data_IF_622321404651
#
_entry.id   IF_622321404651
#
_cell.length_a   1.000
_cell.length_b   1.000
_cell.length_c   1.000
_cell.angle_alpha   90.00
_cell.angle_beta   90.00
_cell.angle_gamma   90.00
#
_symmetry.space_group_name_H-M   'P 1'
#
loop_
_entity.id
_entity.type
_entity.pdbx_description
1 polymer ?
#
# COMPACT_ATOMS: atom_id res chain seq x y z
N UNK A 1 13.12 12.38 -0.58
CA UNK A 1 12.21 11.57 0.07
C UNK A 1 10.55 11.03 -0.19
N UNK A 2 10.72 9.63 -0.03
CA UNK A 2 9.64 9.52 -0.22
C UNK A 2 8.42 9.92 0.26
N UNK A 3 8.13 9.61 1.32
CA UNK A 3 7.11 10.21 2.19
C UNK A 3 7.10 12.34 1.91
N UNK A 4 8.16 12.46 1.70
CA UNK A 4 8.06 13.91 0.88
C UNK A 4 7.22 14.12 0.15
N UNK A 5 7.15 13.26 -1.25
CA UNK A 5 6.50 13.21 -1.94
C UNK A 5 5.26 12.62 -2.01
N UNK A 6 4.77 11.40 -1.15
CA UNK A 6 3.38 11.55 -0.52
C UNK A 6 2.40 12.38 -0.30
N UNK A 7 3.44 13.47 0.84
CA UNK A 7 3.11 14.84 1.34
C UNK A 7 2.01 15.41 0.50
N UNK A 8 3.55 15.90 -0.80
CA UNK A 8 3.13 16.87 -2.27
C UNK A 8 1.91 16.18 -2.93
N UNK A 9 1.44 15.00 -2.63
CA UNK A 9 0.72 14.10 -3.65
C UNK A 9 -0.85 14.55 -2.67
N UNK A 10 -0.55 14.21 -1.24
CA UNK A 10 -2.27 14.81 -0.51
C UNK A 10 -2.39 16.13 -0.45
N UNK A 11 -1.00 16.90 -0.21
CA UNK A 11 -1.31 17.63 -0.06
C UNK A 11 -2.33 19.13 -1.75
N UNK A 12 -1.79 18.30 -2.75
CA UNK A 12 -2.69 18.14 -4.06
C UNK A 12 -4.49 18.12 -3.97
N UNK A 13 -4.56 17.78 -2.79
CA UNK A 13 -5.68 17.55 -2.34
C UNK A 13 -6.42 17.78 -0.96
N UNK A 14 -5.60 18.86 -0.41
CA UNK A 14 -5.82 19.38 0.64
C UNK A 14 -5.45 18.58 2.04
N UNK A 15 -5.26 17.69 2.42
CA UNK A 15 -5.17 16.19 2.99
C UNK A 15 -3.46 16.09 3.38
N UNK A 16 -2.65 17.00 3.21
CA UNK A 16 -1.51 16.73 3.68
C UNK A 16 -1.15 16.86 5.06
N UNK A 17 -2.07 17.42 5.71
CA UNK A 17 -1.84 17.18 7.57
C UNK A 17 -2.44 15.70 7.69
N UNK A 18 -3.22 14.92 7.11
CA UNK A 18 -3.50 13.20 7.61
C UNK A 18 -2.43 12.80 7.17
N UNK A 19 -1.20 12.85 6.89
CA UNK A 19 0.07 12.15 6.46
C UNK A 19 0.51 12.08 7.98
N UNK A 20 0.87 10.68 8.47
CA UNK A 20 1.36 10.76 9.90
C UNK A 20 2.82 10.44 9.56
N UNK A 21 3.81 11.16 10.94
CA UNK A 21 5.30 10.22 10.96
C UNK A 21 5.17 10.18 12.38
N UNK A 22 6.01 8.87 12.68
CA UNK A 22 5.93 8.33 14.01
C UNK A 22 7.65 8.32 14.18
N UNK A 23 7.84 8.67 15.28
CA UNK A 23 9.54 8.47 16.10
C UNK A 23 9.85 7.45 15.94
N UNK A 24 9.12 6.05 15.89
CA UNK A 24 9.54 4.51 15.62
C UNK A 24 8.97 3.86 14.45
N UNK A 25 9.61 2.73 13.82
CA UNK A 25 9.37 2.00 12.56
C UNK A 25 7.83 1.43 12.64
N UNK A 26 7.14 1.89 11.29
CA UNK A 26 6.33 1.07 10.97
C UNK A 26 6.04 0.43 10.03
N UNK A 27 7.29 -0.35 9.63
CA UNK A 27 7.75 -0.86 8.56
C UNK A 27 6.99 -2.35 8.56
N UNK A 28 6.28 -2.92 10.12
CA UNK A 28 5.41 -3.93 9.62
C UNK A 28 4.49 -3.91 10.48
N UNK A 29 3.43 -4.64 10.17
CA UNK A 29 1.87 -4.86 10.37
C UNK A 29 2.29 -4.45 11.91
N UNK A 30 2.51 -5.33 12.64
CA UNK A 30 2.49 -5.11 14.27
C UNK A 30 3.55 -3.52 14.44
N UNK A 31 4.25 -3.47 13.80
CA UNK A 31 4.73 -2.16 14.19
C UNK A 31 4.30 -1.00 13.92
N UNK A 32 3.28 -0.63 12.87
CA UNK A 32 2.34 -0.15 12.29
C UNK A 32 1.03 -0.16 13.51
N UNK A 33 0.37 -1.08 13.15
CA UNK A 33 -0.89 -1.35 14.64
C UNK A 33 -0.15 -0.90 16.22
N UNK A 34 0.82 -0.65 16.48
CA UNK A 34 1.43 -0.55 17.31
C UNK A 34 1.96 0.96 17.43
N UNK A 35 2.04 1.66 16.63
CA UNK A 35 2.48 3.04 16.20
C UNK A 35 0.70 3.88 16.59
N UNK A 36 -0.14 3.07 15.73
CA UNK A 36 -0.92 3.80 15.29
C UNK A 36 -2.70 3.44 16.57
N UNK A 37 -1.99 2.66 17.66
CA UNK A 37 -2.98 2.29 18.86
C UNK A 37 -4.46 1.38 18.05
N UNK A 38 -3.80 0.75 17.14
CA UNK A 38 -5.15 -0.16 15.88
C UNK A 38 -4.66 -1.11 15.83
N UNK A 39 -6.24 -2.53 15.66
CA UNK A 39 -5.71 -3.66 15.82
C UNK A 39 -5.05 -4.21 14.36
N UNK A 40 -4.18 -5.13 13.93
CA UNK A 40 -3.23 -5.50 13.03
C UNK A 40 -4.22 -5.25 11.73
N UNK A 41 -5.56 -6.12 11.88
CA UNK A 41 -6.35 -6.18 10.47
C UNK A 41 -6.78 -4.82 9.80
N UNK A 42 -6.54 -3.65 10.82
CA UNK A 42 -6.48 -2.27 9.94
C UNK A 42 -5.90 -1.66 9.05
N UNK A 43 -4.74 -2.16 9.59
CA UNK A 43 -3.50 -1.70 8.62
C UNK A 43 -3.83 -2.00 7.46
N UNK A 44 -3.65 -1.26 6.31
CA UNK A 44 -3.80 -1.51 4.74
C UNK A 44 -2.38 -1.73 4.39
N UNK A 45 -2.22 -2.94 4.54
CA UNK A 45 -0.57 -3.66 3.90
C UNK A 45 -0.48 -3.85 2.14
N UNK A 46 0.67 -3.05 1.81
CA UNK A 46 0.69 -2.90 -0.46
C UNK A 46 1.69 -4.21 -0.33
N UNK A 47 1.48 -4.35 -0.64
CA UNK A 47 2.62 -6.02 -1.27
C UNK A 47 2.57 -5.99 -2.78
N UNK A 48 4.05 -5.48 -3.50
CA UNK A 48 4.48 -5.74 -4.44
C UNK A 48 4.73 -6.86 -5.30
N UNK A 49 4.41 -6.90 -6.93
CA UNK A 49 4.71 -7.87 -7.27
C UNK A 49 4.76 -7.50 -8.88
N UNK A 50 5.37 -8.66 -9.33
CA UNK A 50 6.00 -8.37 -11.11
C UNK A 50 4.84 -8.94 -11.65
N UNK A 51 3.81 -8.86 -12.54
CA UNK A 51 3.15 -10.06 -13.65
C UNK A 51 3.88 -9.47 -14.95
N UNK A 52 4.35 -10.43 -15.77
CA UNK A 52 5.69 -10.73 -17.06
C UNK A 52 5.99 -9.57 -17.04
N UNK A 53 7.17 -9.01 -15.75
CA UNK A 53 8.12 -8.06 -15.71
C UNK A 53 7.07 -6.40 -15.76
N UNK A 54 5.59 -6.81 -15.45
CA UNK A 54 5.14 -5.00 -15.68
C UNK A 54 4.94 -5.48 -14.12
N UNK A 55 5.27 -3.72 -13.29
CA UNK A 55 4.98 -3.87 -11.43
C UNK A 55 3.73 -3.80 -11.60
N UNK A 56 3.09 -4.17 -10.17
CA UNK A 56 1.90 -3.46 -9.77
C UNK A 56 2.03 -4.42 -8.15
N UNK A 57 0.71 -3.56 -7.33
CA UNK A 57 0.47 -3.57 -6.15
C UNK A 57 -0.42 -3.81 -5.49
N UNK A 58 -0.82 -4.52 -4.59
CA UNK A 58 -2.11 -5.39 -3.80
C UNK A 58 -2.17 -4.68 -2.17
N UNK A 59 -3.25 -3.97 -2.35
CA UNK A 59 -3.09 -3.22 -0.86
C UNK A 59 -4.68 -3.93 -0.39
N UNK A 60 -3.51 -4.85 0.52
CA UNK A 60 -4.98 -5.86 1.58
C UNK A 60 -4.82 -5.45 3.03
N UNK A 61 -5.66 -6.11 4.05
CA UNK A 61 -5.96 -5.97 5.43
C UNK A 61 -4.40 -6.60 5.85
N UNK A 62 -4.58 -6.21 7.10
CA UNK A 62 -2.90 -6.70 7.40
C UNK A 62 -3.25 -7.98 8.23
N UNK A 63 -4.28 -8.68 8.11
CA UNK A 63 -4.11 -10.20 8.59
C UNK A 63 -4.84 -10.97 7.53
N UNK A 64 -4.44 -10.55 6.30
CA UNK A 64 -5.06 -10.83 5.12
C UNK A 64 -3.40 -11.50 4.54
N UNK A 65 -3.78 -12.80 3.48
CA UNK A 65 -2.30 -13.18 3.18
C UNK A 65 -2.88 -14.03 1.64
N UNK A 66 -1.83 -13.60 0.55
CA UNK A 66 -2.22 -13.75 -0.57
C UNK A 66 -2.45 -15.71 -1.06
N UNK A 67 -3.46 -15.80 -1.74
CA UNK A 67 -3.52 -17.28 -1.95
C UNK A 67 -2.87 -17.49 -3.45
N UNK A 68 -2.34 -18.13 -3.35
CA UNK A 68 -1.85 -18.39 -4.42
C UNK A 68 -2.26 -18.96 -5.50
N UNK A 69 -3.04 -19.86 -5.52
CA UNK A 69 -3.95 -20.27 -6.22
C UNK A 69 -4.99 -19.45 -6.73
N UNK A 70 -5.57 -18.64 -5.70
CA UNK A 70 -6.53 -17.10 -6.84
C UNK A 70 -5.82 -16.31 -7.15
N UNK A 71 -4.05 -15.84 -7.10
CA UNK A 71 -3.27 -14.86 -7.36
C UNK A 71 -3.23 -15.84 -9.03
N UNK A 72 -2.67 -17.10 -8.89
CA UNK A 72 -2.73 -17.61 -10.34
C UNK A 72 -3.94 -17.82 -10.87
N UNK A 73 -5.08 -17.78 -10.49
CA UNK A 73 -6.31 -17.48 -11.41
C UNK A 73 -6.49 -16.10 -12.26
N UNK A 74 -6.37 -15.18 -11.01
CA UNK A 74 -6.51 -13.56 -11.71
C UNK A 74 -5.50 -12.93 -12.23
N UNK A 75 -4.24 -13.25 -12.49
CA UNK A 75 -3.26 -13.37 -12.91
C UNK A 75 -2.34 -13.72 -14.46
N UNK A 76 -3.01 -15.09 -14.38
CA UNK A 76 -2.28 -16.34 -15.18
C UNK A 76 -1.20 -16.46 -15.18
N UNK A 77 -0.39 -16.42 -14.02
CA UNK A 77 1.20 -16.39 -13.51
C UNK A 77 1.15 -16.63 -12.09
N UNK A 78 2.84 -17.47 -11.71
CA UNK A 78 2.68 -17.75 -10.24
C UNK A 78 3.52 -16.10 -9.35
N UNK A 79 3.08 -16.27 -8.15
CA UNK A 79 3.49 -14.45 -7.60
C UNK A 79 4.87 -14.82 -7.68
N UNK A 80 5.15 -13.65 -8.30
CA UNK A 80 6.91 -13.30 -8.13
C UNK A 80 7.31 -11.90 -7.40
N UNK A 81 7.79 -11.35 -6.46
CA UNK A 81 7.73 -10.60 -5.96
C UNK A 81 9.53 -10.00 -6.41
N UNK A 82 9.28 -8.76 -6.31
CA UNK A 82 10.77 -7.81 -6.69
C UNK A 82 11.69 -7.99 -6.21
N UNK A 83 13.09 -7.51 -5.90
CA UNK A 83 13.97 -7.43 -5.62
C UNK A 83 13.59 -5.94 -4.39
N UNK A 84 14.29 -5.49 -2.99
CA UNK A 84 13.96 -4.29 -2.68
C UNK A 84 14.59 -3.11 -3.66
N UNK A 85 15.72 -3.54 -4.39
CA UNK A 85 15.88 -2.52 -5.23
C UNK A 85 14.99 -2.39 -6.53
N UNK A 86 14.43 -3.46 -6.86
CA UNK A 86 13.39 -3.22 -8.17
C UNK A 86 11.90 -2.52 -7.60
N UNK A 87 11.80 -2.76 -6.14
CA UNK A 87 10.92 -2.40 -5.79
C UNK A 87 11.10 -0.86 -5.43
N UNK A 88 12.34 -0.19 -5.06
CA UNK A 88 12.58 1.13 -5.11
C UNK A 88 12.33 1.62 -6.40
N UNK A 89 13.08 0.90 -7.93
CA UNK A 89 13.16 1.33 -9.14
C UNK A 89 12.28 1.83 -9.73
N UNK A 90 11.16 0.79 -9.73
CA UNK A 90 9.59 0.71 -10.28
C UNK A 90 8.52 1.43 -9.51
N UNK A 91 8.72 1.09 -8.12
CA UNK A 91 7.04 1.57 -7.76
C UNK A 91 7.15 2.64 -6.92
N UNK A 92 8.83 3.00 -6.70
CA UNK A 92 9.56 4.92 -6.25
C UNK A 92 9.09 4.78 -5.07
N UNK A 93 9.18 3.64 -4.04
CA UNK A 93 8.77 3.54 -2.13
C UNK A 93 9.78 2.56 -2.05
N UNK A 94 10.24 2.57 -0.75
CA UNK A 94 11.00 1.86 -0.25
C UNK A 94 10.91 0.39 0.42
N UNK A 95 11.03 -0.47 0.88
CA UNK A 95 10.23 -1.58 1.19
C UNK A 95 10.17 -1.30 2.85
N UNK A 96 8.94 -1.24 2.90
CA UNK A 96 8.29 -0.88 4.30
C UNK A 96 7.75 0.21 4.79
N UNK A 97 8.02 1.03 2.96
CA UNK A 97 6.88 1.95 2.96
C UNK A 97 6.01 2.34 1.96
N UNK A 98 6.10 0.95 1.20
CA UNK A 98 5.31 0.97 -0.17
C UNK A 98 3.94 1.23 0.18
N UNK A 99 3.11 2.39 -0.81
CA UNK A 99 1.85 2.29 -1.08
C UNK A 99 1.54 2.59 -2.28
N UNK A 100 0.29 2.69 -2.19
CA UNK A 100 -0.30 2.95 -3.47
C UNK A 100 -0.78 4.56 -3.89
N UNK A 101 0.31 5.31 -3.59
CA UNK A 101 0.14 6.30 -4.07
C UNK A 101 1.16 6.91 -4.69
N UNK A 102 0.84 7.92 -5.47
CA UNK A 102 2.04 8.51 -6.41
C UNK A 102 2.76 7.58 -6.91
N UNK A 103 2.34 6.65 -7.34
CA UNK A 103 3.14 5.34 -7.89
C UNK A 103 3.12 6.11 -9.41
N UNK A 104 4.35 5.47 -10.42
CA UNK A 104 4.70 5.66 -11.75
C UNK A 104 3.16 5.15 -12.36
N UNK A 105 2.86 5.61 -13.49
CA UNK A 105 1.50 5.38 -14.53
C UNK A 105 1.49 3.98 -14.63
N UNK A 106 2.60 2.94 -14.82
CA UNK A 106 2.82 1.68 -15.27
C UNK A 106 2.36 0.72 -14.47
N UNK A 107 2.62 1.43 -13.35
CA UNK A 107 2.20 0.55 -11.84
C UNK A 107 0.35 0.08 -11.89
N UNK A 108 0.48 -0.87 -11.73
CA UNK A 108 -1.13 -1.42 -11.28
C UNK A 108 -1.82 -1.70 -10.15
N UNK A 109 -2.46 -0.83 -9.64
CA UNK A 109 -3.15 -0.62 -7.92
C UNK A 109 -3.90 -1.94 -8.43
N UNK A 110 -4.36 -2.89 -7.57
CA UNK A 110 -5.30 -3.64 -7.04
C UNK A 110 -5.53 -3.60 -5.35
N UNK A 111 -6.83 -3.55 -5.10
CA UNK A 111 -7.46 -3.06 -3.61
C UNK A 111 -7.99 -4.79 -3.26
N UNK A 112 -8.05 -5.25 -2.41
CA UNK A 112 -8.19 -6.81 -2.16
C UNK A 112 -9.30 -6.60 -1.08
N UNK A 113 -10.51 -7.41 -1.31
CA UNK A 113 -11.66 -7.84 -0.87
C UNK A 113 -11.69 -7.46 0.63
N UNK A 114 -10.27 -7.77 1.34
CA UNK A 114 -10.60 -7.97 2.82
C UNK A 114 -10.61 -6.70 3.57
N UNK A 115 -9.94 -5.61 2.59
CA UNK A 115 -10.53 -4.34 2.95
C UNK A 115 -11.61 -4.38 3.05
N UNK A 116 -12.51 -4.35 2.42
CA UNK A 116 -14.41 -4.30 2.49
C UNK A 116 -14.92 -4.35 3.87
N UNK A 117 -14.11 -5.32 4.91
CA UNK A 117 -14.79 -5.21 6.64
C UNK A 117 -14.13 -3.90 6.76
N UNK A 118 -14.00 -3.11 7.01
CA UNK A 118 -13.60 -2.01 7.53
C UNK A 118 -14.07 -0.72 6.55
N UNK A 119 -14.42 0.41 7.71
CA UNK A 119 -14.52 1.93 7.41
C UNK A 119 -13.17 2.61 6.77
N UNK A 120 -12.48 2.53 7.88
CA UNK A 120 -11.08 3.21 7.82
C UNK A 120 -9.88 2.26 7.75
N UNK A 121 -9.15 2.17 6.98
CA UNK A 121 -7.45 1.71 6.80
C UNK A 121 -6.22 2.60 7.00
N UNK A 122 -5.18 1.87 7.61
CA UNK A 122 -4.19 2.79 7.32
C UNK A 122 -2.82 2.41 6.54
N UNK A 123 -3.33 3.09 5.83
CA UNK A 123 -1.85 2.42 4.90
C UNK A 123 -0.87 2.99 4.91
N UNK A 124 0.62 2.54 4.60
CA UNK A 124 1.95 3.51 4.98
C UNK A 124 2.03 4.43 3.83
N UNK A 125 2.26 5.08 3.86
CA UNK A 125 2.64 6.75 3.54
C UNK A 125 4.14 7.53 2.77
N UNK A 126 4.85 5.84 2.23
CA UNK A 126 5.99 6.26 1.34
C UNK A 126 7.75 6.09 1.87
N UNK A 127 7.09 5.79 3.47
CA UNK A 127 8.55 5.33 4.62
C UNK A 127 7.95 4.84 5.34
N UNK A 128 9.22 3.86 5.87
CA UNK A 128 8.64 2.91 7.39
C UNK A 128 8.64 3.54 8.21
N UNK A 129 8.26 4.90 8.00
CA UNK A 129 8.09 5.27 10.30
C UNK A 129 6.53 6.43 9.43
N UNK A 130 5.82 5.92 8.16
CA UNK A 130 4.56 6.97 8.06
C UNK A 130 3.17 6.18 7.64
N UNK A 131 2.36 6.93 7.72
CA UNK A 131 1.19 6.30 7.78
C UNK A 131 -0.34 7.21 7.59
N UNK A 132 -0.92 7.02 6.95
CA UNK A 132 -2.46 7.86 6.97
C UNK A 132 -3.84 7.05 6.85
N UNK A 133 -4.63 7.66 7.79
CA UNK A 133 -5.70 7.41 7.73
C UNK A 133 -6.81 7.50 6.58
N UNK A 134 -7.61 6.69 5.66
CA UNK A 134 -8.29 6.43 4.93
C UNK A 134 -9.58 6.01 4.54
N UNK A 135 -10.54 6.56 4.47
CA UNK A 135 -11.62 5.50 4.27
C UNK A 135 -11.89 4.50 3.20
N UNK A 136 -12.69 3.92 2.80
CA UNK A 136 -12.44 3.08 1.75
C UNK A 136 -12.70 3.90 0.34
N UNK A 137 -13.78 5.13 0.00
CA UNK A 137 -13.75 6.08 -0.83
C UNK A 137 -12.58 6.28 -1.34
N UNK A 138 -12.04 7.06 0.08
CA UNK A 138 -10.75 7.96 0.03
C UNK A 138 -9.42 6.57 -0.72
N UNK A 139 -9.46 5.77 -0.29
CA UNK A 139 -8.44 4.85 -0.36
C UNK A 139 -8.53 4.69 -2.41
N UNK A 140 -10.14 4.62 -2.24
CA UNK A 140 -10.74 3.95 -4.19
C UNK A 140 -10.04 5.12 -4.92
N UNK A 141 -10.69 6.35 -4.19
CA UNK A 141 -10.28 7.76 -5.31
C UNK A 141 -8.64 8.02 -5.08
N UNK A 142 -7.98 7.97 -4.69
CA UNK A 142 -6.27 8.20 -4.47
C UNK A 142 -5.42 7.27 -4.18
N UNK A 143 -5.65 6.41 -4.62
CA UNK A 143 -5.22 4.80 -5.33
C UNK A 143 -4.94 4.93 -6.72
N UNK A 144 -6.07 5.21 -7.26
CA UNK A 144 -6.12 5.07 -8.72
C UNK A 144 -6.15 3.75 -9.29
N UNK A 145 -6.89 3.14 -8.26
CA UNK A 145 -6.96 1.61 -8.35
C UNK A 145 -7.22 1.03 -9.80
N UNK A 146 -7.30 0.09 -10.15
CA UNK A 146 -7.61 -0.51 -11.59
C UNK A 146 -9.29 -1.51 -11.06
N UNK A 147 -8.84 -2.53 -9.85
CA UNK A 147 -10.11 -3.05 -9.37
C UNK A 147 -10.02 -3.88 -8.33
N UNK A 148 -11.17 -4.41 -7.89
CA UNK A 148 -10.82 -5.15 -6.32
C UNK A 148 -10.67 -6.89 -7.00
N UNK A 149 -10.16 -7.06 -6.11
CA UNK A 149 -9.84 -8.71 -6.61
C UNK A 149 -9.91 -9.21 -5.04
#
# INVERSE_FOLDING_TARGET
>A
MSVEKEKAYFAGFGMEDRVLEFPVSSATVAEAAAALHCEPCHIAKTLAFLVCETPMVIVMAGDARIDNAKYKARFAKKAKMPTPDEVLTLIGHPVGGVCPFAVPENVNVYLDVSLRRFETVYPACGSPNSAIALTLPELEEYSGFSAWV
#
